data_IF_003468156352
#
_entry.id   IF_003468156352
#
_cell.length_a   1.000
_cell.length_b   1.000
_cell.length_c   1.000
_cell.angle_alpha   90.00
_cell.angle_beta   90.00
_cell.angle_gamma   90.00
#
_symmetry.space_group_name_H-M   'P 1'
#
loop_
_entity.id
_entity.type
_entity.pdbx_description
1 polymer ?
#
# COMPACT_ATOMS: atom_id res chain seq x y z
N UNK A 1 8.40 18.12 27.22
CA UNK A 1 8.01 17.07 28.48
C UNK A 1 8.65 15.36 27.57
N UNK A 2 9.53 14.98 28.33
CA UNK A 2 10.34 13.17 27.37
C UNK A 2 9.15 12.85 27.43
N UNK A 3 9.29 11.41 26.73
CA UNK A 3 8.31 10.32 26.47
C UNK A 3 8.11 9.71 27.73
N UNK A 4 8.55 9.35 28.75
CA UNK A 4 8.90 8.89 30.14
C UNK A 4 8.26 9.72 30.67
N UNK A 5 8.20 11.22 30.65
CA UNK A 5 7.03 11.95 31.83
C UNK A 5 5.52 11.26 31.23
N UNK A 6 5.28 11.50 29.67
CA UNK A 6 4.08 11.79 29.02
C UNK A 6 3.52 9.94 29.48
N UNK A 7 4.26 8.95 29.20
CA UNK A 7 4.02 7.62 29.91
C UNK A 7 4.09 7.86 31.26
N UNK A 8 4.95 8.19 32.38
CA UNK A 8 4.32 8.31 33.96
C UNK A 8 3.22 9.14 34.18
N UNK A 9 3.27 9.91 33.39
CA UNK A 9 1.50 10.56 33.86
C UNK A 9 0.30 9.91 32.78
N UNK A 10 0.71 8.35 32.82
CA UNK A 10 -0.72 7.93 32.27
C UNK A 10 -1.61 8.51 31.07
N UNK A 11 -0.99 9.41 30.41
CA UNK A 11 -1.69 10.15 28.90
C UNK A 11 -1.40 9.28 27.35
N UNK A 12 -2.04 8.48 27.46
CA UNK A 12 -2.27 7.44 26.30
C UNK A 12 -3.06 8.55 25.15
N UNK A 13 -2.74 8.27 23.91
CA UNK A 13 -3.51 9.14 22.67
C UNK A 13 -4.35 8.13 22.49
N UNK A 14 -5.73 8.09 22.42
CA UNK A 14 -6.69 7.12 22.32
C UNK A 14 -7.22 6.76 20.99
N UNK A 15 -6.59 7.57 20.11
CA UNK A 15 -6.76 7.94 18.43
C UNK A 15 -6.27 7.21 17.65
N UNK A 16 -4.87 6.15 18.52
CA UNK A 16 -4.06 5.42 17.57
C UNK A 16 -4.56 3.29 17.87
N UNK A 17 -5.50 3.72 18.78
CA UNK A 17 -6.25 2.38 18.53
C UNK A 17 -7.76 2.02 17.66
N UNK A 18 -8.16 3.36 17.52
CA UNK A 18 -9.11 3.21 16.11
C UNK A 18 -8.90 3.44 14.53
N UNK A 19 -7.37 3.82 14.71
CA UNK A 19 -6.48 4.22 13.42
C UNK A 19 -5.73 2.85 13.30
N UNK A 20 -5.46 2.13 14.25
CA UNK A 20 -4.69 0.82 14.17
C UNK A 20 -5.64 -0.32 13.66
N UNK A 21 -6.75 -0.09 14.59
CA UNK A 21 -7.87 -1.15 14.04
C UNK A 21 -8.45 -0.70 12.29
N UNK A 22 -8.82 -0.05 12.13
CA UNK A 22 -8.61 0.41 10.89
C UNK A 22 -7.84 0.15 9.77
N UNK A 23 -6.55 0.70 9.74
CA UNK A 23 -5.25 0.24 8.96
C UNK A 23 -5.32 -1.83 9.01
N UNK A 24 -5.43 -2.39 10.27
CA UNK A 24 -5.31 -3.41 10.29
C UNK A 24 -6.92 -4.27 9.50
N UNK A 25 -7.90 -3.81 9.33
CA UNK A 25 -8.80 -3.66 8.68
C UNK A 25 -8.69 -4.31 6.83
N UNK A 26 -8.08 -2.74 6.51
CA UNK A 26 -7.53 -3.07 5.09
C UNK A 26 -6.40 -3.97 5.43
N UNK A 27 -5.41 -3.66 5.59
CA UNK A 27 -4.62 -5.00 5.41
C UNK A 27 -5.40 -6.22 5.60
N UNK A 28 -6.34 -6.88 5.80
CA UNK A 28 -6.97 -8.08 5.80
C UNK A 28 -7.37 -8.42 4.62
N UNK A 29 -8.46 -7.34 4.66
CA UNK A 29 -9.17 -7.50 3.17
C UNK A 29 -8.23 -7.37 1.82
N UNK A 30 -7.21 -6.49 1.78
CA UNK A 30 -6.28 -6.37 0.99
C UNK A 30 -5.57 -7.57 0.12
N UNK A 31 -4.98 -8.49 0.58
CA UNK A 31 -5.07 -9.79 0.30
C UNK A 31 -6.04 -10.53 -0.55
N UNK A 32 -6.76 -10.11 0.30
CA UNK A 32 -8.60 -11.12 -0.11
C UNK A 32 -9.21 -10.58 -1.27
N UNK A 33 -9.23 -9.09 -1.45
CA UNK A 33 -10.17 -8.80 -2.46
C UNK A 33 -10.03 -9.31 -4.01
N UNK A 34 -11.71 -9.46 -4.70
CA UNK A 34 -11.24 -10.23 -5.48
C UNK A 34 -11.61 -8.82 -6.95
N UNK A 35 -12.14 -7.99 -7.07
CA UNK A 35 -12.03 -7.25 -7.64
C UNK A 35 -10.49 -6.21 -7.72
N UNK A 36 -10.11 -5.06 -8.36
CA UNK A 36 -9.27 -4.25 -8.32
C UNK A 36 -9.83 -3.21 -7.64
N UNK A 37 -10.80 -2.52 -7.90
CA UNK A 37 -11.85 -1.56 -6.83
C UNK A 37 -11.92 -1.52 -5.98
N UNK A 38 -12.41 -3.05 -5.03
CA UNK A 38 -12.13 -3.58 -3.73
C UNK A 38 -10.68 -3.36 -3.27
N UNK A 39 -9.89 -3.71 -3.90
CA UNK A 39 -8.19 -3.81 -3.63
C UNK A 39 -8.02 -2.26 -3.36
N UNK A 40 -8.31 -1.03 -4.21
CA UNK A 40 -7.87 -0.28 -4.18
C UNK A 40 -8.48 0.41 -2.77
N UNK A 41 -9.85 0.16 -2.59
CA UNK A 41 -10.36 0.83 -0.97
C UNK A 41 -9.52 -0.19 -0.09
N UNK A 42 -9.19 -1.49 0.00
CA UNK A 42 -8.74 -2.03 0.94
C UNK A 42 -7.30 -1.20 1.02
N UNK A 43 -6.62 -0.82 0.01
CA UNK A 43 -5.12 -0.19 0.22
C UNK A 43 -5.39 1.31 0.56
N UNK A 44 -6.98 1.50 0.59
CA UNK A 44 -6.76 3.39 1.15
C UNK A 44 -7.08 3.37 2.63
N UNK A 45 -7.86 2.42 3.08
CA UNK A 45 -8.51 2.08 4.38
C UNK A 45 -6.98 1.48 4.98
N UNK A 46 -6.41 0.97 4.42
CA UNK A 46 -5.12 0.14 5.48
C UNK A 46 -4.03 1.56 5.03
N UNK A 47 -3.72 2.51 4.21
CA UNK A 47 -3.08 3.96 4.01
C UNK A 47 -3.55 4.67 5.11
N UNK A 48 -4.61 5.36 4.91
CA UNK A 48 -4.81 6.70 5.12
C UNK A 48 -4.72 7.00 6.70
N UNK A 49 -5.09 5.92 7.66
CA UNK A 49 -4.98 5.61 9.22
C UNK A 49 -3.88 5.58 9.62
N UNK A 50 -2.90 5.35 8.55
CA UNK A 50 -1.21 5.26 8.87
C UNK A 50 -0.40 6.09 8.44
N UNK A 51 -1.06 7.02 7.54
CA UNK A 51 -0.45 8.41 7.53
C UNK A 51 -0.66 9.20 8.82
N UNK A 52 -1.72 9.27 8.96
CA UNK A 52 -2.26 9.88 10.31
C UNK A 52 -1.39 9.51 11.27
N UNK A 53 -1.47 8.26 11.78
CA UNK A 53 -0.48 7.98 12.72
C UNK A 53 1.38 8.14 12.70
N UNK A 54 1.96 8.14 11.98
CA UNK A 54 2.77 8.78 11.94
C UNK A 54 3.16 10.02 12.15
N UNK A 55 2.17 10.99 12.36
CA UNK A 55 2.11 12.12 12.42
C UNK A 55 1.97 12.47 14.30
N UNK A 56 1.63 11.40 14.79
CA UNK A 56 1.26 11.31 16.15
C UNK A 56 2.49 11.64 17.37
N UNK A 57 3.90 11.69 17.02
CA UNK A 57 4.95 11.63 17.87
C UNK A 57 4.88 13.20 18.38
N UNK A 58 4.97 13.05 19.87
CA UNK A 58 4.92 14.12 20.38
C UNK A 58 6.48 14.83 20.95
N UNK A 59 7.46 14.36 20.86
CA UNK A 59 9.10 14.81 21.20
C UNK A 59 9.53 15.35 20.44
N UNK A 60 8.94 14.67 18.76
CA UNK A 60 9.51 15.31 17.33
C UNK A 60 8.17 15.58 16.94
N UNK A 61 7.67 16.80 16.94
CA UNK A 61 6.16 16.80 16.27
C UNK A 61 6.97 17.53 14.80
N UNK A 62 7.94 18.15 14.65
CA UNK A 62 8.24 18.96 13.06
C UNK A 62 8.49 17.51 12.46
N UNK A 63 9.56 16.78 12.56
CA UNK A 63 10.09 15.51 12.17
C UNK A 63 8.76 14.41 11.77
N UNK A 64 7.94 14.49 12.97
CA UNK A 64 6.87 13.24 12.70
C UNK A 64 5.82 13.90 11.75
N UNK A 65 5.42 14.92 11.73
CA UNK A 65 4.59 16.31 10.37
C UNK A 65 5.45 16.25 9.20
N UNK A 66 6.69 16.45 9.53
CA UNK A 66 7.45 16.35 7.94
C UNK A 66 7.27 14.57 7.68
N UNK A 67 7.73 13.75 7.72
CA UNK A 67 7.29 12.31 7.86
C UNK A 67 6.22 11.96 7.16
N UNK A 68 5.06 12.61 7.86
CA UNK A 68 3.43 12.15 7.72
C UNK A 68 3.30 12.74 6.53
N UNK A 69 3.52 14.01 6.32
CA UNK A 69 3.41 14.58 4.84
C UNK A 69 3.85 13.76 3.76
N UNK A 70 5.43 13.58 4.08
CA UNK A 70 6.00 12.81 2.93
C UNK A 70 5.40 11.67 2.30
N UNK A 71 5.27 10.69 3.35
CA UNK A 71 4.39 9.32 3.51
C UNK A 71 2.88 10.08 2.90
N UNK A 72 2.35 11.04 3.51
CA UNK A 72 1.07 11.15 2.50
C UNK A 72 1.06 10.87 0.85
N UNK A 73 1.91 12.08 0.72
CA UNK A 73 2.18 12.92 -0.74
C UNK A 73 3.26 11.24 -1.77
N UNK A 74 3.65 11.04 -1.07
CA UNK A 74 4.47 9.80 -1.84
C UNK A 74 3.47 8.31 -1.90
N UNK A 75 2.79 8.58 -0.86
CA UNK A 75 1.71 7.52 -0.87
C UNK A 75 0.22 8.25 -2.21
N UNK A 76 -0.35 9.39 -1.82
CA UNK A 76 -1.34 9.39 -2.72
C UNK A 76 -0.84 9.11 -4.22
N UNK A 77 0.50 9.89 -4.39
CA UNK A 77 0.88 9.74 -5.67
C UNK A 77 0.71 8.16 -6.05
N UNK A 78 1.60 6.97 -5.54
CA UNK A 78 1.81 6.08 -5.51
C UNK A 78 -0.07 5.47 -5.98
N UNK A 79 -0.76 5.83 -5.37
CA UNK A 79 -2.10 5.48 -5.22
C UNK A 79 -2.50 5.61 -6.49
N UNK A 80 -2.02 6.82 -6.99
CA UNK A 80 -2.68 7.64 -8.40
C UNK A 80 -2.46 6.83 -9.01
N UNK A 81 -1.19 6.10 -9.37
CA UNK A 81 -0.50 5.40 -10.19
C UNK A 81 -1.21 3.75 -10.45
N UNK A 82 -1.54 3.15 -9.19
CA UNK A 82 -2.14 2.32 -9.27
C UNK A 82 -3.47 2.49 -9.59
N UNK A 83 -4.42 3.26 -8.78
CA UNK A 83 -5.51 3.58 -9.87
C UNK A 83 -5.53 3.65 -11.22
N UNK A 84 -4.79 4.12 -12.12
CA UNK A 84 -4.64 4.30 -13.18
C UNK A 84 -4.51 3.30 -13.59
N UNK A 85 -3.52 2.24 -13.33
CA UNK A 85 -3.22 0.87 -13.54
C UNK A 85 -5.03 -0.15 -13.66
N UNK A 86 -5.59 0.08 -12.69
CA UNK A 86 -7.12 -0.23 -12.60
C UNK A 86 -7.51 0.22 -13.90
N UNK A 87 -7.76 1.47 -13.93
CA UNK A 87 -8.76 1.85 -15.35
C UNK A 87 -7.86 1.65 -16.52
N UNK A 88 -6.47 1.31 -16.80
CA UNK A 88 -6.53 0.35 -17.88
C UNK A 88 -6.34 -0.56 -17.90
N UNK A 89 -6.44 -1.56 -16.86
CA UNK A 89 -7.38 -2.71 -17.09
C UNK A 89 -8.65 -2.90 -17.11
N UNK A 90 -9.33 -2.30 -16.71
CA UNK A 90 -10.59 -2.31 -17.06
C UNK A 90 -11.07 -1.89 -18.08
N UNK A 91 -10.23 -1.31 -19.24
CA UNK A 91 -10.62 -0.72 -20.19
C UNK A 91 -10.12 -1.80 -21.80
N UNK A 92 -9.22 -2.21 -20.59
CA UNK A 92 -8.87 -3.76 -21.74
C UNK A 92 -9.64 -4.89 -21.55
N UNK A 93 -9.81 -5.37 -19.98
CA UNK A 93 -10.40 -6.58 -20.02
C UNK A 93 -11.98 -6.56 -19.62
N UNK A 94 -13.00 -5.37 -19.97
CA UNK A 94 -14.17 -4.84 -19.48
C UNK A 94 -14.74 -5.57 -18.06
N UNK A 95 -13.35 -5.59 -17.42
CA UNK A 95 -13.96 -6.48 -15.88
C UNK A 95 -12.82 -5.28 -15.01
N UNK A 96 -13.38 -5.83 -13.72
CA UNK A 96 -12.86 -5.01 -12.44
C UNK A 96 -11.74 -6.46 -12.15
N UNK A 97 -12.19 -7.93 -12.20
CA UNK A 97 -12.51 -9.11 -11.40
C UNK A 97 -10.80 -9.29 -11.28
N UNK A 98 -10.34 -9.72 -10.41
CA UNK A 98 -8.89 -9.96 -11.13
C UNK A 98 -8.50 -11.30 -11.42
N UNK A 99 -9.60 -12.32 -11.77
CA UNK A 99 -9.84 -13.68 -12.44
C UNK A 99 -10.08 -13.10 -13.98
N UNK A 100 -10.91 -12.31 -14.33
CA UNK A 100 -11.54 -11.80 -15.45
C UNK A 100 -10.77 -10.85 -16.05
N UNK A 101 -9.69 -10.57 -15.55
CA UNK A 101 -8.56 -9.65 -16.02
C UNK A 101 -7.51 -10.96 -16.53
N UNK A 102 -6.89 -11.52 -15.69
CA UNK A 102 -6.20 -12.86 -16.18
C UNK A 102 -6.89 -13.73 -17.20
N UNK A 103 -7.90 -14.30 -17.42
CA UNK A 103 -8.57 -14.87 -18.59
C UNK A 103 -8.72 -13.84 -19.98
N UNK A 104 -8.77 -12.57 -19.34
CA UNK A 104 -8.99 -11.53 -20.60
C UNK A 104 -7.13 -11.53 -21.69
N UNK A 105 -6.02 -11.45 -20.68
CA UNK A 105 -4.72 -11.51 -20.65
C UNK A 105 -4.46 -12.69 -21.21
N UNK A 106 -4.79 -13.92 -21.34
CA UNK A 106 -4.78 -14.99 -22.09
C UNK A 106 -5.21 -15.56 -23.02
N UNK A 107 -6.47 -14.66 -23.04
CA UNK A 107 -7.29 -14.64 -24.46
C UNK A 107 -6.80 -14.02 -25.68
N UNK A 108 -6.18 -12.76 -25.24
CA UNK A 108 -5.86 -11.99 -25.96
C UNK A 108 -4.68 -11.02 -26.11
N UNK A 109 -3.87 -11.55 -25.12
CA UNK A 109 -2.42 -11.56 -25.18
C UNK A 109 -2.04 -10.24 -24.57
N UNK A 110 -0.57 -10.64 -24.41
CA UNK A 110 -0.53 -8.86 -23.75
C UNK A 110 -0.29 -7.80 -24.24
N UNK A 111 -1.21 -7.14 -24.91
CA UNK A 111 -1.37 -5.49 -25.73
C UNK A 111 -0.36 -4.74 -24.91
N UNK A 112 -0.03 -3.41 -25.29
CA UNK A 112 0.50 -2.21 -24.48
C UNK A 112 -0.10 -1.80 -23.47
N UNK A 113 -1.61 -2.05 -23.71
CA UNK A 113 -2.77 -1.12 -22.68
C UNK A 113 -2.34 -2.37 -21.29
N UNK A 114 -3.09 -3.69 -21.72
CA UNK A 114 -2.35 -4.62 -20.67
C UNK A 114 -1.02 -4.26 -20.00
N UNK A 115 0.16 -4.39 -20.68
CA UNK A 115 1.41 -4.08 -19.88
C UNK A 115 1.69 -3.12 -19.40
N UNK A 116 1.06 -1.94 -19.98
CA UNK A 116 1.61 -0.74 -19.07
C UNK A 116 0.43 -0.72 -17.78
N UNK A 117 -0.85 -1.15 -18.20
CA UNK A 117 -2.00 -1.17 -16.66
C UNK A 117 -1.32 -2.02 -15.65
N UNK A 118 -0.75 -3.53 -16.04
CA UNK A 118 -0.45 -4.41 -15.03
C UNK A 118 1.40 -3.38 -14.53
N UNK A 119 1.82 -2.82 -15.04
CA UNK A 119 3.16 -2.12 -14.58
C UNK A 119 2.77 -1.39 -13.46
N UNK A 120 2.00 -0.20 -13.82
CA UNK A 120 1.56 0.86 -12.90
C UNK A 120 0.82 0.55 -11.91
N UNK A 121 0.14 -1.03 -11.78
CA UNK A 121 -0.67 -1.61 -10.84
C UNK A 121 0.68 -2.32 -10.22
N UNK A 122 1.54 -2.64 -10.17
CA UNK A 122 2.92 -3.31 -9.73
C UNK A 122 3.48 -1.95 -9.16
N UNK A 123 3.79 -0.93 -9.51
CA UNK A 123 4.39 0.39 -9.02
C UNK A 123 3.58 0.56 -7.87
N UNK A 124 2.59 0.22 -7.54
CA UNK A 124 1.79 1.06 -6.39
C UNK A 124 2.03 -0.03 -5.50
N UNK A 125 2.06 -1.54 -6.00
CA UNK A 125 2.48 -2.53 -4.88
C UNK A 125 4.04 -2.58 -4.39
N UNK A 126 4.50 -2.11 -5.21
CA UNK A 126 5.91 -2.05 -4.75
C UNK A 126 6.47 -1.11 -3.62
N UNK A 127 5.84 -0.04 -4.10
CA UNK A 127 5.32 1.46 -3.04
C UNK A 127 5.70 1.25 -1.86
N UNK A 128 4.38 0.07 -1.79
CA UNK A 128 3.65 -0.22 -0.12
C UNK A 128 4.53 -1.52 -0.01
N UNK A 129 4.89 -1.93 -0.87
CA UNK A 129 6.39 -3.16 -0.23
C UNK A 129 7.52 -2.25 0.55
N UNK A 130 8.05 -0.64 0.36
CA UNK A 130 9.34 -0.30 0.04
C UNK A 130 10.44 -1.22 -0.85
N UNK A 131 10.30 -1.33 -1.61
CA UNK A 131 11.03 -2.18 -2.81
C UNK A 131 11.53 -1.32 -3.28
N UNK A 132 13.16 -1.34 -3.85
CA UNK A 132 13.73 -0.67 -4.59
C UNK A 132 12.78 -0.71 -6.06
N UNK A 133 13.09 0.68 -6.98
CA UNK A 133 13.48 1.82 -6.51
C UNK A 133 12.06 2.86 -5.65
N UNK A 134 10.98 2.43 -5.79
CA UNK A 134 9.95 3.16 -4.98
C UNK A 134 9.76 3.17 -3.11
N UNK A 135 11.78 3.05 -2.63
CA UNK A 135 11.83 2.88 -1.14
C UNK A 135 11.85 4.34 -0.65
N UNK A 136 11.98 5.01 -1.68
CA UNK A 136 12.54 7.10 -0.61
C UNK A 136 11.98 7.32 0.34
N UNK A 137 10.31 6.90 0.60
CA UNK A 137 9.78 6.65 1.49
C UNK A 137 10.54 6.61 2.93
N UNK A 138 10.97 5.03 2.74
CA UNK A 138 11.20 4.35 3.80
C UNK A 138 12.16 4.63 5.19
N UNK A 139 13.09 5.10 4.91
CA UNK A 139 14.39 6.07 5.86
C UNK A 139 13.45 7.30 6.57
N UNK A 140 12.56 7.93 6.10
CA UNK A 140 12.24 9.42 6.65
C UNK A 140 11.11 8.87 7.50
N UNK A 141 10.17 8.00 7.33
CA UNK A 141 9.15 7.60 7.54
C UNK A 141 9.23 7.20 9.06
N UNK A 142 10.08 6.18 8.85
CA UNK A 142 10.61 5.23 9.71
C UNK A 142 11.26 5.39 10.89
N UNK A 143 11.82 6.95 10.70
CA UNK A 143 12.88 7.90 11.55
C UNK A 143 11.79 8.82 12.11
N UNK A 144 10.75 9.24 11.41
CA UNK A 144 9.78 10.10 11.95
C UNK A 144 8.32 9.64 12.53
N UNK A 145 8.75 8.80 12.34
CA UNK A 145 7.28 8.02 13.06
C UNK A 145 7.55 7.10 14.90
N UNK A 146 6.17 7.77 15.56
CA UNK A 146 6.61 7.03 16.73
C UNK A 146 7.43 5.36 16.51
N UNK A 147 8.16 5.08 17.67
CA UNK A 147 8.63 3.62 17.15
C UNK A 147 7.70 2.53 17.22
N UNK A 148 6.10 2.12 17.76
CA UNK A 148 5.57 1.28 17.89
C UNK A 148 4.66 1.41 16.49
N UNK A 149 4.42 2.54 15.95
CA UNK A 149 3.99 2.67 14.85
C UNK A 149 5.16 2.53 13.64
N UNK A 150 6.00 2.60 13.53
CA UNK A 150 7.67 2.09 12.85
C UNK A 150 7.04 0.23 12.59
N UNK A 151 6.99 -0.47 14.27
CA UNK A 151 7.55 -1.38 14.26
C UNK A 151 6.36 -2.52 13.58
N UNK A 152 4.71 -1.84 13.79
CA UNK A 152 3.51 -1.83 13.06
C UNK A 152 3.56 -1.72 11.37
N UNK A 153 4.11 -0.89 10.72
CA UNK A 153 4.52 -0.48 9.57
C UNK A 153 5.96 -1.34 8.99
N UNK A 154 6.68 -1.93 9.55
CA UNK A 154 7.73 -2.97 9.52
C UNK A 154 7.32 -4.11 8.90
N UNK A 155 6.60 -4.96 9.61
CA UNK A 155 5.80 -6.04 9.70
C UNK A 155 4.13 -6.19 9.01
N UNK A 156 3.30 -5.59 9.38
CA UNK A 156 2.02 -5.86 9.19
C UNK A 156 1.26 -5.32 7.92
N UNK A 157 2.11 -4.14 7.21
CA UNK A 157 1.79 -3.50 6.07
C UNK A 157 2.44 -4.21 4.89
N UNK A 158 3.78 -4.76 5.35
CA UNK A 158 4.46 -5.83 4.39
C UNK A 158 3.86 -6.89 4.03
N UNK A 159 3.53 -7.73 4.96
CA UNK A 159 2.90 -9.03 4.65
C UNK A 159 1.48 -8.31 4.17
N UNK A 160 0.90 -7.60 3.75
CA UNK A 160 -0.33 -7.53 3.75
C UNK A 160 -0.20 -6.79 2.06
N UNK A 161 1.00 -5.98 1.84
CA UNK A 161 1.05 -6.21 0.57
C UNK A 161 1.94 -6.68 -0.64
N UNK A 162 2.65 -7.68 0.32
CA UNK A 162 3.08 -9.24 -0.15
C UNK A 162 2.11 -9.78 -0.97
N UNK A 163 1.07 -10.18 0.39
CA UNK A 163 -0.10 -10.98 -0.50
C UNK A 163 -0.97 -10.45 -1.68
N UNK A 164 -0.99 -9.38 -1.60
CA UNK A 164 -1.77 -8.74 -2.53
C UNK A 164 -1.17 -8.82 -3.98
N UNK A 165 0.26 -8.58 -3.73
CA UNK A 165 1.23 -8.46 -4.78
C UNK A 165 1.19 -10.01 -5.66
N UNK A 166 1.57 -11.05 -4.73
CA UNK A 166 0.86 -12.58 -4.92
C UNK A 166 -0.01 -12.54 -5.48
N UNK A 167 -0.98 -12.43 -5.35
CA UNK A 167 -2.52 -12.48 -5.97
C UNK A 167 -2.68 -11.82 -7.16
N UNK A 168 -1.59 -10.67 -7.24
CA UNK A 168 -2.01 -10.58 -8.46
C UNK A 168 -0.96 -11.01 -9.79
N UNK A 169 0.18 -11.34 -9.11
CA UNK A 169 0.63 -11.83 -10.00
C UNK A 169 0.46 -13.39 -10.51
N UNK A 170 -0.31 -13.86 -9.78
CA UNK A 170 -0.37 -15.61 -9.84
C UNK A 170 -2.21 -15.53 -10.12
N UNK A 171 -2.88 -14.55 -10.19
CA UNK A 171 -3.93 -14.67 -10.64
C UNK A 171 -4.50 -13.52 -12.00
N UNK A 172 -4.85 -12.87 -11.78
CA UNK A 172 -4.42 -11.59 -13.09
C UNK A 172 -2.95 -11.53 -14.24
N UNK A 173 -2.21 -11.54 -13.84
CA UNK A 173 -0.93 -11.91 -14.76
C UNK A 173 -0.40 -13.21 -14.92
N UNK A 174 -1.04 -14.73 -14.74
CA UNK A 174 -0.48 -15.77 -15.42
C UNK A 174 0.24 -15.92 -17.03
N UNK A 175 -0.81 -15.05 -17.58
CA UNK A 175 -0.85 -14.93 -19.49
C UNK A 175 0.40 -14.14 -19.53
N UNK A 176 1.57 -13.45 -18.26
CA UNK A 176 2.32 -12.35 -18.87
C UNK A 176 3.79 -13.47 -17.90
N UNK A 177 3.93 -14.45 -17.50
CA UNK A 177 4.63 -14.83 -16.64
C UNK A 177 6.14 -14.75 -17.39
N UNK A 178 6.26 -14.44 -19.01
CA UNK A 178 7.50 -14.39 -19.19
C UNK A 178 8.20 -13.37 -19.09
N UNK A 179 7.35 -12.02 -19.33
CA UNK A 179 7.49 -10.43 -19.00
C UNK A 179 8.13 -10.05 -17.74
N UNK A 180 7.83 -10.73 -16.42
CA UNK A 180 7.63 -10.21 -15.26
C UNK A 180 8.88 -11.22 -14.87
N UNK A 181 9.10 -12.40 -14.82
CA UNK A 181 10.14 -13.37 -14.27
C UNK A 181 11.59 -13.06 -14.55
N UNK A 182 12.49 -12.91 -13.57
CA UNK A 182 13.86 -12.48 -14.11
C UNK A 182 14.18 -14.37 -14.76
N UNK A 183 15.19 -14.52 -15.97
CA UNK A 183 15.40 -15.46 -16.12
C UNK A 183 16.97 -16.08 -15.34
#
# INVERSE_FOLDING_TARGET
MDEQHAERAGITQTEVFPLAMLSTGGMLLFPVSNDLLTMFVALEVLSLPLYLMCGLARCRRLLSQEAALKYFLLGAFSSALFLYGIAMLYGYADTLTVPGIGAAITKNGGTAMALIGAGLLTVGLLFKIGAVPFHSWVPDVYQGAPTPITGFMAAATKIAAFGALLRILTVALPGLTADWRPY
#
